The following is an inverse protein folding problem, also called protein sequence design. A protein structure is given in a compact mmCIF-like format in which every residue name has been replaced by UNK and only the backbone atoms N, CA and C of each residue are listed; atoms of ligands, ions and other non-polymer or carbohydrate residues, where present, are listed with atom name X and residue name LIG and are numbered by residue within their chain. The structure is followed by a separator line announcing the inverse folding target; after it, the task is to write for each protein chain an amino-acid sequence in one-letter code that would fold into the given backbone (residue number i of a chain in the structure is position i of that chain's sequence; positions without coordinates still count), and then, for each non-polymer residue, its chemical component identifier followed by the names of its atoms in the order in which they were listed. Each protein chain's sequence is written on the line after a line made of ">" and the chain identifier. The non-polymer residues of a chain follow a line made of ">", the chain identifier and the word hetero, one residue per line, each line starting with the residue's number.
data_IF_915794632996
#
_entry.id   IF_915794632996
#
_cell.length_a   1.000
_cell.length_b   1.000
_cell.length_c   1.000
_cell.angle_alpha   90.00
_cell.angle_beta   90.00
_cell.angle_gamma   90.00
#
_symmetry.space_group_name_H-M   'P 1'
#
loop_
_entity.id
_entity.type
_entity.pdbx_description
1 polymer ?
#
# COMPACT_ATOMS: atom_id res chain seq x y z
N UNK A 1 17.22 14.49 15.18
CA UNK A 1 16.73 14.43 13.89
C UNK A 1 15.88 12.85 13.61
N UNK A 2 16.41 11.96 14.23
CA UNK A 2 16.01 10.49 14.31
C UNK A 2 15.00 10.33 15.47
N UNK A 3 14.88 10.85 16.62
CA UNK A 3 13.87 11.54 17.93
C UNK A 3 12.73 12.17 17.06
N UNK A 4 12.82 13.05 16.57
CA UNK A 4 11.81 13.50 16.05
C UNK A 4 10.89 13.16 15.21
N UNK A 5 11.54 12.21 14.43
CA UNK A 5 10.46 11.60 13.25
C UNK A 5 10.10 10.29 14.15
N UNK A 6 10.55 9.95 14.91
CA UNK A 6 9.72 8.59 16.02
C UNK A 6 9.06 9.15 16.59
N UNK A 7 8.97 10.22 17.28
CA UNK A 7 7.82 10.85 17.89
C UNK A 7 6.72 11.70 16.88
N UNK A 8 6.78 12.26 15.97
CA UNK A 8 5.86 12.19 14.77
C UNK A 8 5.39 11.17 14.57
N UNK A 9 5.87 9.94 14.16
CA UNK A 9 5.46 8.67 13.80
C UNK A 9 4.51 8.06 14.63
N UNK A 10 5.01 8.34 15.89
CA UNK A 10 3.93 7.84 16.75
C UNK A 10 2.48 9.02 16.89
N UNK A 11 2.98 10.06 17.17
CA UNK A 11 1.74 10.85 17.54
C UNK A 11 1.01 11.02 15.83
N UNK A 12 1.25 10.67 14.95
CA UNK A 12 0.21 10.50 13.63
C UNK A 12 -0.78 9.11 13.47
N UNK A 13 0.17 8.16 14.45
CA UNK A 13 -0.64 6.58 14.65
C UNK A 13 -1.43 6.69 15.79
N UNK A 14 -1.08 7.89 16.93
CA UNK A 14 -2.33 7.64 18.21
C UNK A 14 -3.56 8.48 17.98
N UNK A 15 -3.35 10.05 16.78
CA UNK A 15 -4.55 10.31 16.02
C UNK A 15 -5.35 9.62 15.78
N UNK A 16 -4.84 8.76 14.88
CA UNK A 16 -5.72 7.64 14.12
C UNK A 16 -6.48 6.57 14.79
N UNK A 17 -5.45 6.07 16.41
CA UNK A 17 -5.92 5.32 16.57
C UNK A 17 -6.73 5.19 17.94
N UNK A 18 -6.83 6.65 18.15
CA UNK A 18 -7.48 7.44 19.40
C UNK A 18 -9.23 7.94 18.84
N UNK A 19 -8.82 8.20 17.32
CA UNK A 19 -10.64 8.73 16.74
C UNK A 19 -11.11 6.86 16.54
N UNK A 20 -10.64 5.85 16.49
CA UNK A 20 -11.59 4.75 16.77
C UNK A 20 -10.60 3.77 17.26
N UNK A 21 -10.30 3.66 18.62
CA UNK A 21 -9.42 3.02 19.45
C UNK A 21 -10.04 1.06 19.17
N UNK A 22 -11.85 0.85 19.08
CA UNK A 22 -11.98 -0.28 19.26
C UNK A 22 -12.03 -0.93 17.84
N UNK A 23 -11.67 -0.28 16.90
CA UNK A 23 -11.78 -0.46 15.28
C UNK A 23 -13.33 -1.17 14.75
N UNK A 24 -14.19 -0.09 15.73
CA UNK A 24 -15.74 -0.31 15.13
C UNK A 24 -16.40 0.46 13.95
N UNK A 25 -15.12 1.90 13.95
CA UNK A 25 -15.52 2.79 12.36
C UNK A 25 -14.83 2.37 11.59
N UNK A 26 -13.88 1.01 11.24
CA UNK A 26 -12.76 1.56 10.47
C UNK A 26 -12.02 2.25 9.82
N UNK A 27 -11.93 3.07 10.44
CA UNK A 27 -11.01 4.92 10.46
C UNK A 27 -9.57 3.99 10.43
N UNK A 28 -9.10 3.10 11.64
CA UNK A 28 -7.60 2.49 11.22
C UNK A 28 -7.15 2.23 10.14
N UNK A 29 -8.17 1.75 9.03
CA UNK A 29 -7.56 1.07 8.11
C UNK A 29 -7.22 1.80 6.91
N UNK A 30 -6.82 3.10 7.29
CA UNK A 30 -5.98 4.01 6.39
C UNK A 30 -4.79 3.79 6.27
N UNK A 31 -4.40 2.96 8.04
CA UNK A 31 -3.13 2.65 8.08
C UNK A 31 -2.41 1.97 7.25
N UNK A 32 -3.25 0.86 6.84
CA UNK A 32 -2.59 -0.41 5.77
C UNK A 32 -2.06 0.51 4.20
N UNK A 33 -2.12 1.58 4.25
CA UNK A 33 -1.69 1.97 3.22
C UNK A 33 -0.35 1.08 2.60
N UNK A 34 -0.43 0.91 1.72
CA UNK A 34 0.65 -0.16 1.20
C UNK A 34 0.65 -1.68 1.18
N UNK A 35 -0.41 -2.55 2.39
CA UNK A 35 -0.35 -3.55 2.79
C UNK A 35 -0.83 -4.42 2.69
N UNK A 36 -1.66 -3.91 1.10
CA UNK A 36 -2.41 -4.99 0.64
C UNK A 36 -1.66 -5.40 -0.32
N UNK A 37 -1.16 -4.95 -1.34
CA UNK A 37 0.18 -5.27 -1.98
C UNK A 37 1.34 -5.78 -1.80
N UNK A 38 1.71 -4.84 -0.45
CA UNK A 38 2.82 -5.31 0.31
C UNK A 38 3.18 -6.61 0.69
N UNK A 39 1.99 -7.37 1.57
CA UNK A 39 1.86 -8.82 2.22
C UNK A 39 1.79 -9.54 0.87
N UNK A 40 1.21 -9.56 -0.54
CA UNK A 40 1.04 -10.64 -1.23
C UNK A 40 2.56 -10.54 -1.95
N UNK A 41 3.27 -9.39 -2.22
CA UNK A 41 4.45 -9.56 -2.37
C UNK A 41 5.89 -9.80 -1.07
N UNK A 42 5.14 -9.46 -0.40
CA UNK A 42 6.00 -10.55 0.90
C UNK A 42 5.95 -11.94 0.92
N UNK A 43 4.97 -12.38 0.94
CA UNK A 43 4.75 -13.68 0.70
C UNK A 43 4.96 -14.55 -0.57
N UNK A 44 4.85 -13.84 -2.05
CA UNK A 44 5.22 -14.29 -2.68
C UNK A 44 6.78 -14.50 -3.38
N UNK A 45 7.58 -13.61 -1.93
CA UNK A 45 8.92 -13.56 -1.76
C UNK A 45 9.70 -14.88 -1.17
N UNK A 46 8.51 -15.31 -0.26
CA UNK A 46 8.89 -16.73 0.67
C UNK A 46 9.68 -15.80 1.97
N UNK A 47 9.03 -14.39 2.09
CA UNK A 47 9.52 -14.13 3.20
C UNK A 47 11.51 -13.54 3.17
N UNK A 48 11.64 -13.01 2.14
CA UNK A 48 12.92 -13.07 1.24
C UNK A 48 13.15 -11.41 1.79
N UNK A 49 12.62 -10.55 1.29
CA UNK A 49 12.38 -9.24 1.73
C UNK A 49 11.44 -8.79 2.90
N UNK A 50 12.22 -7.74 3.31
CA UNK A 50 12.01 -7.43 5.02
C UNK A 50 10.44 -6.84 4.63
N UNK A 51 9.68 -6.59 5.94
CA UNK A 51 8.32 -6.17 5.91
C UNK A 51 8.20 -4.50 5.64
N UNK A 52 9.55 -3.76 6.03
CA UNK A 52 9.06 -2.47 5.84
C UNK A 52 9.68 -2.55 3.91
N UNK A 53 10.80 -3.26 3.57
CA UNK A 53 10.54 -3.18 2.18
C UNK A 53 9.40 -3.50 0.96
N UNK A 54 8.75 -4.55 1.58
CA UNK A 54 7.44 -4.95 1.11
C UNK A 54 6.61 -4.08 0.71
N UNK A 55 6.25 -3.47 2.05
CA UNK A 55 5.57 -2.37 2.12
C UNK A 55 5.82 -1.29 1.30
N UNK A 56 7.18 -0.40 1.66
CA UNK A 56 7.67 0.25 0.36
C UNK A 56 7.35 0.23 -1.05
N UNK A 57 7.40 -0.91 -1.53
CA UNK A 57 6.78 -1.70 -3.23
C UNK A 57 5.55 -1.41 -2.87
N UNK A 58 4.71 -1.67 -1.96
CA UNK A 58 3.39 -2.02 -2.16
C UNK A 58 3.02 -0.57 -2.17
N UNK A 59 3.17 0.45 -1.16
CA UNK A 59 2.89 1.22 -1.64
C UNK A 59 2.77 2.18 -2.84
N UNK A 60 3.88 1.93 -3.87
CA UNK A 60 4.18 2.39 -4.75
C UNK A 60 2.97 1.83 -5.99
N UNK A 61 2.99 0.59 -5.61
CA UNK A 61 1.80 0.02 -6.51
C UNK A 61 0.30 0.07 -6.38
N UNK A 62 0.39 0.43 -4.58
CA UNK A 62 -1.28 1.24 -4.43
C UNK A 62 -1.17 2.60 -5.44
N UNK A 63 -0.39 3.42 -5.01
CA UNK A 63 -0.29 4.92 -5.90
C UNK A 63 -0.09 4.71 -7.24
N UNK A 64 0.07 3.72 -7.81
CA UNK A 64 0.13 3.82 -9.27
C UNK A 64 -1.02 3.10 -9.94
N UNK A 65 -1.91 2.17 -8.83
CA UNK A 65 -3.51 2.46 -9.20
C UNK A 65 -4.45 3.43 -8.54
N UNK A 66 -3.95 3.93 -7.53
CA UNK A 66 -4.21 5.12 -7.63
C UNK A 66 -4.75 6.32 -8.97
N UNK A 67 -3.53 6.48 -9.43
CA UNK A 67 -2.81 7.09 -10.44
C UNK A 67 -4.03 6.99 -12.07
N UNK A 68 -3.80 5.27 -11.80
CA UNK A 68 -4.54 4.20 -13.22
C UNK A 68 -6.31 5.01 -13.12
N UNK A 69 -6.74 5.08 -11.50
CA UNK A 69 -8.07 5.23 -11.49
C UNK A 69 -8.35 6.19 -11.52
N UNK A 70 -7.44 7.39 -11.81
CA UNK A 70 -7.63 8.82 -12.07
C UNK A 70 -7.74 9.61 -10.17
N UNK A 71 -6.92 8.84 -9.43
CA UNK A 71 -7.58 9.30 -8.14
C UNK A 71 -6.59 10.34 -7.87
N UNK A 72 -5.54 9.96 -8.25
CA UNK A 72 -4.11 10.70 -7.71
C UNK A 72 -3.51 11.05 -8.90
N UNK A 73 -2.76 12.29 -9.07
CA UNK A 73 -1.57 12.54 -10.06
C UNK A 73 -0.50 12.35 -9.78
N UNK A 74 -0.03 12.06 -11.08
CA UNK A 74 1.30 11.18 -11.11
C UNK A 74 3.04 12.06 -10.59
N UNK A 75 2.17 13.69 -10.65
CA UNK A 75 3.76 14.14 -9.59
C UNK A 75 3.34 13.61 -8.34
N UNK A 76 2.57 13.16 -7.75
CA UNK A 76 2.49 12.86 -6.62
C UNK A 76 3.40 11.02 -6.23
N UNK A 77 3.02 10.35 -7.30
CA UNK A 77 3.53 9.11 -7.73
C UNK A 77 5.05 9.11 -7.49
N UNK A 78 5.55 10.34 -8.17
CA UNK A 78 7.09 10.50 -9.03
C UNK A 78 7.10 11.04 -7.27
N UNK A 79 6.85 12.11 -6.64
CA UNK A 79 6.95 12.52 -5.07
C UNK A 79 7.31 11.31 -4.28
N UNK A 80 6.39 10.32 -4.41
CA UNK A 80 6.42 8.91 -3.40
C UNK A 80 7.47 8.21 -3.86
N UNK A 81 8.21 7.65 -4.98
CA UNK A 81 8.70 6.83 -5.72
C UNK A 81 10.22 7.59 -5.47
N UNK A 82 10.25 8.79 -5.42
CA UNK A 82 11.66 9.96 -4.97
C UNK A 82 11.74 9.81 -3.43
N UNK A 83 10.94 9.66 -2.56
CA UNK A 83 11.26 10.10 -0.99
C UNK A 83 11.60 8.68 -0.94
N UNK A 84 11.20 7.17 -1.54
CA UNK A 84 11.71 5.71 -1.05
C UNK A 84 12.94 5.70 -1.54
N UNK A 85 13.33 5.85 -2.79
CA UNK A 85 14.56 6.15 -3.30
C UNK A 85 15.68 6.73 -2.42
N UNK A 86 15.41 7.82 -2.22
CA UNK A 86 16.31 8.76 -1.24
C UNK A 86 16.60 7.66 0.09
N UNK A 87 15.71 7.26 0.45
CA UNK A 87 15.40 6.58 2.12
C UNK A 87 16.56 5.21 1.54
N UNK A 88 16.89 4.86 0.23
CA UNK A 88 17.20 3.69 0.23
C UNK A 88 16.19 2.33 0.17
N UNK A 89 14.93 2.90 0.02
CA UNK A 89 14.28 1.68 -0.45
C UNK A 89 13.60 1.04 -1.75
N UNK A 90 13.60 0.05 -1.38
CA UNK A 90 12.61 -0.64 -3.04
C UNK A 90 11.79 -0.41 -3.37
N UNK A 91 11.25 0.22 -4.68
CA UNK A 91 10.25 0.77 -5.27
C UNK A 91 9.62 0.09 -6.51
N UNK A 92 10.23 -1.36 -6.58
CA UNK A 92 9.45 -2.49 -7.61
C UNK A 92 9.73 -3.95 -6.73
N UNK A 93 9.05 -4.34 -7.50
CA UNK A 93 8.64 -5.97 -7.21
C UNK A 93 9.97 -6.76 -7.75
N UNK A 94 10.52 -6.20 -8.58
CA UNK A 94 12.05 -6.73 -9.45
C UNK A 94 11.60 -8.12 -9.99
N UNK A 95 12.25 -9.32 -9.87
CA UNK A 95 11.83 -10.10 -10.55
C UNK A 95 10.47 -11.36 -10.01
N UNK A 96 10.20 -10.81 -8.59
CA UNK A 96 8.84 -11.84 -8.41
C UNK A 96 7.65 -11.96 -9.44
N UNK A 97 7.24 -12.72 -9.81
CA UNK A 97 6.36 -12.93 -10.75
C UNK A 97 5.25 -12.17 -10.38
N UNK A 98 4.92 -11.49 -11.28
CA UNK A 98 2.72 -10.93 -11.05
C UNK A 98 1.85 -11.89 -10.43
N UNK A 99 2.10 -13.23 -11.52
CA UNK A 99 0.88 -13.92 -11.27
C UNK A 99 1.11 -14.75 -9.63
N UNK A 100 2.14 -14.98 -9.21
CA UNK A 100 2.12 -15.33 -8.16
C UNK A 100 2.00 -14.12 -6.67
N UNK A 101 2.29 -13.08 -7.02
CA UNK A 101 2.00 -11.83 -6.31
C UNK A 101 0.22 -12.10 -6.29
N UNK A 102 -0.21 -11.84 -7.21
CA UNK A 102 -1.51 -12.21 -7.58
C UNK A 102 -2.19 -13.23 -6.63
N UNK A 103 -2.25 -14.74 -6.76
CA UNK A 103 -2.41 -15.32 -6.00
C UNK A 103 -2.27 -15.21 -4.53
N UNK A 104 -1.46 -14.34 -3.89
CA UNK A 104 -1.43 -14.12 -2.64
C UNK A 104 -2.22 -13.11 -2.11
N UNK A 105 -2.86 -12.21 -2.71
CA UNK A 105 -4.01 -11.01 -2.93
C UNK A 105 -5.15 -11.90 -3.02
N UNK A 106 -5.28 -13.15 -3.62
CA UNK A 106 -6.87 -14.23 -3.98
C UNK A 106 -7.54 -14.72 -2.67
N UNK A 107 -5.47 -14.95 -1.85
CA UNK A 107 -6.33 -15.60 -0.50
C UNK A 107 -6.26 -15.32 1.07
N UNK A 108 -6.27 -13.90 0.31
CA UNK A 108 -5.94 -12.46 1.62
C UNK A 108 -8.17 -12.87 1.79
N UNK A 109 -8.62 -12.11 2.86
CA UNK A 109 -10.17 -12.45 3.47
C UNK A 109 -10.57 -10.90 2.87
N UNK A 110 -10.40 -10.13 1.94
CA UNK A 110 -10.50 -9.10 1.50
C UNK A 110 -10.87 -9.11 0.33
N UNK A 111 -10.89 -10.68 -0.62
CA UNK A 111 -11.70 -10.74 -1.82
C UNK A 111 -13.00 -11.15 -1.73
N UNK A 112 -13.72 -10.30 -1.63
CA UNK A 112 -15.43 -10.44 -1.28
C UNK A 112 -15.92 -10.81 -3.32
N UNK A 113 -16.00 -11.56 -3.86
CA UNK A 113 -16.85 -11.97 -5.28
C UNK A 113 -15.74 -11.21 -6.26
N UNK A 114 -14.52 -11.56 -6.25
CA UNK A 114 -13.65 -11.25 -7.02
C UNK A 114 -12.98 -9.39 -6.92
N UNK A 115 -13.68 -8.97 -5.86
CA UNK A 115 -13.21 -7.61 -5.92
C UNK A 115 -12.37 -7.02 -4.66
N UNK A 116 -11.41 -6.53 -4.49
CA UNK A 116 -10.35 -6.00 -3.44
C UNK A 116 -10.55 -4.89 -2.83
N UNK A 117 -11.11 -4.88 -1.64
CA UNK A 117 -10.31 -3.46 -0.66
C UNK A 117 -9.37 -3.48 -0.64
N UNK A 118 -8.85 -1.86 -0.98
CA UNK A 118 -7.64 -1.41 -0.44
C UNK A 118 -7.54 -0.07 -0.12
N UNK A 119 -6.46 0.35 0.31
CA UNK A 119 -6.35 1.41 0.67
C UNK A 119 -5.24 2.30 -0.41
N UNK A 120 -5.95 3.66 -0.73
CA UNK A 120 -5.34 4.27 -2.19
C UNK A 120 -5.09 5.34 -1.72
N UNK A 121 -4.68 6.60 -2.63
CA UNK A 121 -4.24 7.84 -2.23
C UNK A 121 -5.25 8.93 -3.35
N UNK A 122 -5.88 9.79 -2.55
CA UNK A 122 -6.30 10.72 -3.40
C UNK A 122 -5.03 11.92 -4.01
N UNK A 123 -4.48 12.37 -2.65
CA UNK A 123 -3.67 13.03 -2.25
C UNK A 123 -2.45 13.20 -1.30
N UNK A 124 -1.20 14.01 -0.88
CA UNK A 124 -0.61 13.63 0.19
C UNK A 124 -1.22 13.97 1.29
N UNK A 125 -1.81 12.78 2.15
CA UNK A 125 -1.94 12.87 3.29
C UNK A 125 -3.88 13.11 3.46
N UNK A 126 -3.89 12.08 2.07
CA UNK A 126 -5.44 12.18 1.89
C UNK A 126 -5.77 11.00 1.52
N UNK A 127 -5.08 9.42 2.21
CA UNK A 127 -6.13 7.92 1.92
C UNK A 127 -7.72 7.64 1.86
N UNK A 128 -7.76 7.00 1.26
CA UNK A 128 -8.84 6.52 0.96
C UNK A 128 -9.63 5.34 1.35
N UNK A 129 -10.44 4.41 1.41
CA UNK A 129 -10.87 3.31 1.20
C UNK A 129 -11.25 2.99 0.13
N UNK A 130 -10.97 2.16 -1.12
CA UNK A 130 -11.43 2.19 -2.04
C UNK A 130 -12.02 0.60 -2.43
N UNK A 131 -13.35 0.45 -2.31
CA UNK A 131 -13.97 -0.81 -2.46
C UNK A 131 -13.91 -1.56 -3.60
N UNK A 132 -13.79 -2.47 -4.03
CA UNK A 132 -14.37 -3.21 -5.37
C UNK A 132 -12.86 -2.65 -6.45
N UNK A 133 -11.91 -2.83 -6.07
CA UNK A 133 -10.84 -3.01 -7.03
C UNK A 133 -10.70 -4.34 -8.14
N UNK A 134 -10.65 -3.89 -9.35
CA UNK A 134 -11.08 -5.35 -10.18
C UNK A 134 -9.70 -6.21 -9.80
N UNK A 135 -9.54 -7.16 -9.83
CA UNK A 135 -8.37 -7.96 -9.42
C UNK A 135 -7.35 -7.71 -11.16
N UNK A 136 -8.07 -7.55 -11.95
CA UNK A 136 -7.30 -6.80 -13.69
C UNK A 136 -6.54 -5.83 -13.24
N UNK A 137 -7.13 -4.70 -12.79
CA UNK A 137 -6.61 -3.27 -12.68
C UNK A 137 -5.08 -3.47 -11.59
N UNK A 138 -5.27 -4.65 -10.24
CA UNK A 138 -3.50 -4.65 -9.75
C UNK A 138 -3.08 -5.50 -10.67
N UNK A 139 -3.43 -6.14 -12.00
CA UNK A 139 -2.69 -7.02 -12.73
C UNK A 139 -1.74 -6.20 -13.26
N UNK A 140 -2.57 -5.09 -14.29
CA UNK A 140 -1.77 -4.16 -14.98
C UNK A 140 -0.94 -3.62 -14.46
N UNK A 141 -0.84 -2.67 -12.88
CA UNK A 141 -0.01 -2.20 -12.17
C UNK A 141 1.40 -2.88 -12.02
N UNK A 142 1.19 -4.34 -11.61
CA UNK A 142 2.11 -5.24 -11.69
C UNK A 142 2.91 -5.79 -12.70
N UNK A 143 2.44 -5.76 -14.08
CA UNK A 143 3.23 -6.17 -14.99
C UNK A 143 3.95 -5.20 -15.78
N UNK A 144 3.81 -3.88 -14.92
CA UNK A 144 4.45 -2.88 -15.69
C UNK A 144 6.00 -2.38 -15.26
#
# INVERSE_FOLDING_TARGET
>A
LTAELVIRSCSCKARIVEADERDEKDIRVILNFGHTIGHAIEAASSFKISHGEAVAIGMVYEAKLSVMLGLLDVDVLDRLVGILSRLGLPTSAGQIDAGRILSFLSYDKKVKHGKIRIVLLKSIGSPIVYEDVPIDAIRKVLEV
#
